data_IF_621081263775
#
_entry.id   IF_621081263775
#
_cell.length_a   1.000
_cell.length_b   1.000
_cell.length_c   1.000
_cell.angle_alpha   90.00
_cell.angle_beta   90.00
_cell.angle_gamma   90.00
#
_symmetry.space_group_name_H-M   'P 1'
#
loop_
_entity.id
_entity.type
_entity.pdbx_description
1 polymer ?
#
# COMPACT_ATOMS: atom_id res chain seq x y z
N UNK A 1 -34.34 75.93 -45.06
CA UNK A 1 -33.60 76.18 -44.12
C UNK A 1 -32.50 74.86 -44.22
N UNK A 2 -31.34 75.32 -44.44
CA UNK A 2 -30.33 73.68 -44.59
C UNK A 2 -29.36 74.44 -43.25
N UNK A 3 -29.25 73.62 -41.82
CA UNK A 3 -28.15 74.47 -40.77
C UNK A 3 -26.70 74.12 -41.43
N UNK A 4 -26.35 74.83 -41.24
CA UNK A 4 -24.70 74.77 -41.20
C UNK A 4 -24.02 74.30 -40.53
N UNK A 5 -23.38 72.68 -39.88
CA UNK A 5 -22.74 72.44 -38.89
C UNK A 5 -21.17 72.83 -38.87
N UNK A 6 -20.52 73.73 -38.99
CA UNK A 6 -18.89 73.78 -39.70
C UNK A 6 -18.52 74.28 -38.20
N UNK A 7 -19.15 74.14 -36.91
CA UNK A 7 -18.52 74.56 -35.93
C UNK A 7 -18.96 73.94 -34.45
N UNK A 8 -19.32 72.78 -34.64
CA UNK A 8 -19.82 72.18 -32.94
C UNK A 8 -18.42 71.40 -32.85
N UNK A 9 -17.39 71.85 -31.67
CA UNK A 9 -16.48 71.07 -30.87
C UNK A 9 -17.02 70.05 -30.39
N UNK A 10 -17.33 68.73 -31.24
CA UNK A 10 -17.71 67.47 -30.24
C UNK A 10 -16.66 67.34 -29.47
N UNK A 11 -17.04 66.64 -27.93
CA UNK A 11 -15.87 66.36 -27.25
C UNK A 11 -15.24 65.22 -27.61
N UNK A 12 -14.86 64.46 -28.60
CA UNK A 12 -13.61 63.62 -29.45
C UNK A 12 -12.77 64.11 -30.54
N UNK A 13 -11.92 63.84 -30.35
CA UNK A 13 -11.24 64.50 -31.69
C UNK A 13 -11.42 63.41 -32.93
N UNK A 14 -11.26 63.86 -34.00
CA UNK A 14 -11.42 62.97 -35.04
C UNK A 14 -10.52 61.70 -35.25
N UNK A 15 -9.56 61.50 -34.38
CA UNK A 15 -8.55 60.88 -33.82
C UNK A 15 -8.74 59.80 -33.11
N UNK A 16 -10.43 59.78 -32.39
CA UNK A 16 -10.62 58.56 -31.26
C UNK A 16 -10.95 57.44 -31.82
N UNK A 17 -10.37 56.61 -31.42
CA UNK A 17 -10.46 55.20 -31.56
C UNK A 17 -11.92 54.48 -31.86
N UNK A 18 -12.97 55.28 -31.63
CA UNK A 18 -14.17 54.80 -32.08
C UNK A 18 -14.76 55.61 -33.70
N UNK A 19 -13.97 55.67 -34.52
CA UNK A 19 -13.95 56.21 -35.88
C UNK A 19 -13.07 54.96 -36.77
N UNK A 20 -12.12 54.46 -35.68
CA UNK A 20 -11.30 52.92 -36.69
C UNK A 20 -12.04 52.33 -37.02
N UNK A 21 -12.78 51.62 -38.12
CA UNK A 21 -13.33 50.59 -38.83
C UNK A 21 -12.88 49.37 -38.06
N UNK A 22 -12.96 48.42 -37.77
CA UNK A 22 -12.76 47.13 -37.45
C UNK A 22 -12.81 46.68 -39.02
N UNK A 23 -11.63 46.43 -39.99
CA UNK A 23 -11.78 45.32 -40.80
C UNK A 23 -12.40 44.02 -40.35
N UNK A 24 -13.57 43.42 -40.50
CA UNK A 24 -14.10 42.42 -39.68
C UNK A 24 -13.52 40.97 -40.78
N UNK A 25 -12.97 41.60 -41.80
CA UNK A 25 -12.53 40.36 -42.81
C UNK A 25 -11.29 39.73 -42.86
N UNK A 26 -10.35 40.89 -41.70
CA UNK A 26 -9.06 39.80 -41.45
C UNK A 26 -9.40 38.77 -40.63
N UNK A 27 -8.85 37.18 -41.07
CA UNK A 27 -8.51 36.16 -40.41
C UNK A 27 -7.60 36.60 -39.02
N UNK A 28 -8.27 35.92 -38.05
CA UNK A 28 -6.58 36.11 -36.84
C UNK A 28 -5.65 35.83 -37.17
N UNK A 29 -5.30 34.67 -38.64
CA UNK A 29 -3.80 34.76 -39.08
C UNK A 29 -3.01 35.87 -39.75
N UNK A 30 -4.12 36.51 -40.08
CA UNK A 30 -3.53 38.26 -40.97
C UNK A 30 -3.03 38.93 -39.88
N UNK A 31 -3.66 39.15 -38.82
CA UNK A 31 -3.52 39.97 -37.86
C UNK A 31 -2.38 40.18 -36.85
N UNK A 32 -2.27 38.15 -36.43
CA UNK A 32 -0.69 37.44 -35.70
C UNK A 32 0.27 38.02 -36.75
N UNK A 33 0.39 37.86 -38.03
CA UNK A 33 1.33 38.39 -38.86
C UNK A 33 2.16 39.64 -38.97
N UNK A 34 1.13 40.56 -38.91
CA UNK A 34 1.28 42.22 -38.51
C UNK A 34 2.20 42.58 -37.52
N UNK A 35 1.74 42.23 -36.49
CA UNK A 35 1.80 42.25 -35.07
C UNK A 35 3.70 42.20 -34.85
N UNK A 36 4.20 43.27 -33.90
CA UNK A 36 5.45 43.50 -33.53
C UNK A 36 5.62 42.55 -32.61
N UNK A 37 6.65 41.84 -32.30
CA UNK A 37 7.23 41.04 -31.38
C UNK A 37 6.68 40.94 -29.87
N UNK A 38 6.73 42.58 -29.60
CA UNK A 38 6.23 42.83 -28.13
C UNK A 38 4.83 43.17 -28.24
N UNK A 39 4.11 43.08 -29.51
CA UNK A 39 2.45 43.10 -29.00
C UNK A 39 1.92 41.91 -29.05
N UNK A 40 2.83 40.64 -29.77
CA UNK A 40 2.36 39.27 -29.54
C UNK A 40 2.57 38.62 -28.08
N UNK A 41 3.65 39.23 -27.52
CA UNK A 41 3.85 38.91 -26.31
C UNK A 41 2.82 39.18 -25.13
N UNK A 42 2.23 40.60 -25.28
CA UNK A 42 1.14 41.21 -24.60
C UNK A 42 -0.02 40.05 -24.82
N UNK A 43 -0.72 40.29 -26.25
CA UNK A 43 -1.65 39.46 -26.47
C UNK A 43 -1.89 38.02 -26.13
N UNK A 44 -0.65 37.78 -26.40
CA UNK A 44 -0.33 36.15 -25.56
C UNK A 44 -0.79 36.06 -24.22
N UNK A 45 -0.40 37.15 -23.64
CA UNK A 45 -0.45 37.22 -21.40
C UNK A 45 -1.73 37.45 -21.36
N UNK A 46 -2.68 38.64 -22.31
CA UNK A 46 -3.39 38.71 -21.63
C UNK A 46 -4.83 37.56 -21.98
N UNK A 47 -4.61 37.11 -23.40
CA UNK A 47 -5.36 35.54 -23.80
C UNK A 47 -5.33 34.26 -23.24
N UNK A 48 -4.13 33.74 -23.41
CA UNK A 48 -3.49 32.44 -23.28
C UNK A 48 -2.61 32.51 -22.10
N UNK A 49 -2.06 33.08 -21.21
CA UNK A 49 -1.52 32.78 -20.10
C UNK A 49 -2.07 32.15 -18.70
N UNK A 50 -3.57 32.71 -18.88
CA UNK A 50 -4.22 32.46 -17.56
C UNK A 50 -4.94 30.77 -18.20
N UNK A 51 -5.50 30.57 -19.26
CA UNK A 51 -5.57 29.24 -19.79
C UNK A 51 -4.61 28.68 -19.43
N UNK A 52 -3.23 28.37 -20.12
CA UNK A 52 -2.31 27.88 -20.57
C UNK A 52 -1.51 27.25 -18.62
N UNK A 53 -1.44 28.44 -17.70
CA UNK A 53 -1.77 27.99 -16.33
C UNK A 53 -2.53 27.23 -15.96
N UNK A 54 -3.94 27.58 -15.89
CA UNK A 54 -4.80 26.27 -15.35
C UNK A 54 -4.61 24.83 -16.61
N UNK A 55 -4.13 24.59 -17.68
CA UNK A 55 -3.71 23.39 -18.45
C UNK A 55 -2.17 22.98 -17.51
N UNK A 56 -1.40 23.99 -17.37
CA UNK A 56 -0.46 22.98 -17.04
C UNK A 56 -0.60 22.87 -15.34
N UNK A 57 -1.25 23.32 -14.58
CA UNK A 57 -1.91 22.94 -13.06
C UNK A 57 -2.43 21.89 -13.38
N UNK A 58 -3.63 21.45 -14.05
CA UNK A 58 -4.12 20.17 -14.36
C UNK A 58 -3.04 18.91 -14.94
N UNK A 59 -2.24 19.17 -15.66
CA UNK A 59 -1.12 18.54 -16.12
C UNK A 59 -0.42 18.12 -14.89
N UNK A 60 0.02 19.11 -14.06
CA UNK A 60 1.21 18.73 -13.00
C UNK A 60 0.07 18.00 -12.19
N UNK A 61 -1.56 18.16 -11.26
CA UNK A 61 -2.32 17.23 -10.95
C UNK A 61 -2.47 15.98 -11.19
N UNK A 62 -2.42 15.48 -13.28
CA UNK A 62 -2.75 14.05 -13.03
C UNK A 62 -1.35 13.35 -13.27
N UNK A 63 -0.01 14.45 -13.31
CA UNK A 63 1.48 13.35 -13.18
C UNK A 63 1.71 13.29 -11.83
N UNK A 64 1.21 13.93 -11.05
CA UNK A 64 1.16 13.51 -9.69
C UNK A 64 0.65 12.75 -9.13
N UNK A 65 -0.74 12.09 -9.56
CA UNK A 65 -1.38 11.06 -9.19
C UNK A 65 -0.70 10.04 -10.16
N UNK A 66 -0.12 9.87 -11.25
CA UNK A 66 0.00 9.04 -11.71
C UNK A 66 2.00 8.61 -10.84
N UNK A 67 2.36 9.64 -11.51
CA UNK A 67 3.94 8.95 -10.09
C UNK A 67 3.44 8.48 -8.99
N UNK A 68 2.22 8.75 -8.11
CA UNK A 68 1.90 8.21 -6.71
C UNK A 68 1.37 6.60 -6.77
N UNK A 69 0.63 6.57 -7.82
CA UNK A 69 -0.09 5.67 -8.13
C UNK A 69 0.80 4.25 -8.78
N UNK A 70 1.89 4.74 -9.88
CA UNK A 70 2.18 3.84 -11.13
C UNK A 70 3.78 3.69 -10.38
N UNK A 71 4.76 4.55 -9.69
CA UNK A 71 6.11 4.51 -9.40
C UNK A 71 6.19 4.65 -7.65
N UNK A 72 5.19 5.06 -7.47
CA UNK A 72 5.19 4.86 -5.72
C UNK A 72 4.25 3.60 -4.88
N UNK A 73 3.81 3.00 -5.94
CA UNK A 73 3.51 1.57 -5.51
C UNK A 73 4.17 0.09 -4.98
N UNK A 74 4.36 0.28 -3.76
CA UNK A 74 5.23 -0.71 -3.36
C UNK A 74 4.70 -2.50 -3.66
N UNK A 75 5.31 -3.12 -4.15
CA UNK A 75 5.03 -4.30 -4.44
C UNK A 75 5.26 -4.62 -2.92
N UNK A 76 4.16 -5.96 -2.78
CA UNK A 76 4.41 -7.24 -1.48
C UNK A 76 4.95 -8.19 -1.87
N UNK A 77 5.99 -8.29 -1.02
CA UNK A 77 7.16 -8.97 -0.86
C UNK A 77 6.61 -10.09 0.04
N UNK A 78 5.92 -9.55 1.36
CA UNK A 78 5.80 -10.54 2.31
C UNK A 78 4.25 -10.54 2.59
N UNK A 79 3.41 -11.68 2.72
CA UNK A 79 1.53 -11.08 3.25
C UNK A 79 1.29 -12.22 4.47
N UNK A 80 1.14 -11.42 5.34
CA UNK A 80 0.80 -12.25 6.84
C UNK A 80 -0.39 -11.73 7.09
N UNK A 81 -1.51 -12.67 7.35
CA UNK A 81 -2.86 -12.61 7.90
C UNK A 81 -2.33 -12.67 9.72
N UNK A 82 -2.65 -11.74 10.53
CA UNK A 82 -3.04 -11.28 11.87
C UNK A 82 -4.72 -11.68 12.30
N UNK A 83 -4.76 -13.12 12.84
CA UNK A 83 -6.22 -13.28 12.73
C UNK A 83 -6.81 -12.95 14.54
N UNK A 84 -7.76 -11.83 14.57
CA UNK A 84 -8.45 -11.60 16.05
C UNK A 84 -7.78 -11.28 16.90
N UNK A 85 -6.90 -10.30 16.54
CA UNK A 85 -5.57 -9.39 17.47
C UNK A 85 -6.31 -7.79 17.21
N UNK A 86 -5.53 -7.26 18.41
CA UNK A 86 -5.99 -5.55 18.57
C UNK A 86 -4.79 -5.08 18.48
N UNK A 87 -4.12 -4.37 17.58
CA UNK A 87 -2.57 -3.44 17.48
C UNK A 87 -3.18 -2.08 16.87
N UNK A 88 -2.29 -1.46 17.21
CA UNK A 88 -2.64 0.32 16.71
C UNK A 88 -1.95 0.22 15.28
N UNK A 89 -2.33 1.02 14.04
CA UNK A 89 -1.46 0.97 13.08
C UNK A 89 0.04 1.38 13.02
N UNK A 90 0.43 2.09 13.63
CA UNK A 90 1.95 2.23 13.73
C UNK A 90 2.48 1.61 14.66
N UNK A 91 3.06 0.53 15.02
CA UNK A 91 3.92 -0.38 15.66
C UNK A 91 3.81 -1.34 14.32
N UNK A 92 2.36 -1.73 13.94
CA UNK A 92 2.46 -2.92 12.87
C UNK A 92 3.18 -2.19 11.86
N UNK A 93 2.52 -0.95 11.51
CA UNK A 93 3.65 -0.25 10.16
C UNK A 93 5.17 -0.44 10.54
N UNK A 94 5.56 -0.11 11.60
CA UNK A 94 7.10 -0.49 12.05
C UNK A 94 7.13 -1.68 11.75
N UNK A 95 6.74 -2.83 12.13
CA UNK A 95 7.09 -3.97 12.44
C UNK A 95 7.32 -4.11 10.58
N UNK A 96 6.62 -3.79 10.11
CA UNK A 96 6.37 -4.54 8.54
C UNK A 96 7.69 -3.45 7.85
N UNK A 97 8.55 -2.46 8.31
CA UNK A 97 9.18 -1.56 7.60
C UNK A 97 10.38 -2.29 8.37
N UNK A 98 10.58 -2.63 9.57
CA UNK A 98 11.28 -3.98 10.20
C UNK A 98 11.82 -4.74 9.18
N UNK A 99 10.64 -5.44 9.32
CA UNK A 99 10.89 -6.68 8.40
C UNK A 99 11.10 -6.90 7.07
N UNK A 100 10.86 -5.67 6.40
CA UNK A 100 10.73 -5.36 4.97
C UNK A 100 13.08 -5.60 5.06
N UNK A 101 13.10 -4.21 6.11
CA UNK A 101 14.35 -3.96 5.58
C UNK A 101 15.62 -5.61 6.23
N UNK A 102 14.83 -6.75 7.14
CA UNK A 102 15.26 -7.42 7.63
C UNK A 102 15.81 -8.51 6.45
N UNK A 103 14.89 -8.72 5.70
CA UNK A 103 14.99 -9.28 4.24
C UNK A 103 15.80 -8.37 3.35
N UNK A 104 16.36 -7.47 3.05
CA UNK A 104 17.20 -6.38 2.75
C UNK A 104 16.83 -6.06 1.53
N UNK A 105 15.16 -5.74 1.17
CA UNK A 105 14.58 -5.72 0.30
C UNK A 105 14.55 -3.83 0.16
N UNK A 106 14.85 -3.58 -1.23
CA UNK A 106 14.17 -2.24 -1.34
C UNK A 106 12.81 -1.43 -0.32
N UNK A 107 12.90 -0.77 0.33
CA UNK A 107 12.00 -0.27 0.80
C UNK A 107 11.14 1.19 0.31
N UNK A 108 11.39 1.41 -0.79
CA UNK A 108 10.91 2.37 -1.67
C UNK A 108 10.23 1.56 -2.28
N UNK A 109 10.33 0.56 -2.73
CA UNK A 109 9.81 -0.81 -3.61
C UNK A 109 9.12 -1.70 -3.47
N UNK A 110 9.52 -2.19 -2.08
CA UNK A 110 8.85 -3.68 -1.54
C UNK A 110 8.27 -3.19 -0.21
N UNK A 111 6.96 -3.78 0.57
CA UNK A 111 6.90 -3.98 1.83
C UNK A 111 6.38 -5.05 2.01
N UNK A 112 6.26 -5.56 3.28
CA UNK A 112 6.07 -6.29 4.04
C UNK A 112 4.75 -5.97 4.80
N UNK A 113 3.50 -7.08 3.60
CA UNK A 113 1.77 -6.58 4.52
C UNK A 113 2.02 -7.68 5.74
N UNK A 114 1.27 -7.03 7.11
CA UNK A 114 1.21 -7.72 8.34
C UNK A 114 -0.65 -7.08 8.51
N UNK A 115 -1.47 -7.54 7.78
CA UNK A 115 -2.54 -6.55 8.23
C UNK A 115 -4.25 -7.95 9.10
N UNK A 116 -4.65 -7.37 9.98
CA UNK A 116 -5.10 -7.55 11.31
C UNK A 116 -6.65 -7.72 10.10
N UNK A 117 -7.20 -9.29 10.74
CA UNK A 117 -8.68 -9.46 10.20
C UNK A 117 -9.49 -10.19 11.68
N UNK A 118 -10.91 -9.72 11.45
CA UNK A 118 -11.07 -10.12 12.33
C UNK A 118 -12.60 -11.38 11.99
N UNK A 119 -12.00 -12.29 12.34
CA UNK A 119 -13.32 -13.73 12.13
C UNK A 119 -14.18 -13.78 13.33
N UNK A 120 -13.53 -13.34 14.60
CA UNK A 120 -14.46 -13.28 15.63
C UNK A 120 -15.63 -12.37 15.71
N UNK A 121 -16.84 -12.76 15.55
CA UNK A 121 -17.99 -11.63 15.25
C UNK A 121 -18.05 -10.55 16.42
N UNK A 122 -17.78 -10.87 17.66
CA UNK A 122 -17.65 -9.67 19.20
C UNK A 122 -16.86 -9.07 18.66
N UNK A 123 -15.44 -9.49 18.59
CA UNK A 123 -14.22 -8.53 17.78
C UNK A 123 -14.37 -7.61 16.97
N UNK A 124 -15.19 -8.28 15.58
CA UNK A 124 -15.15 -7.35 14.83
C UNK A 124 -16.37 -6.36 15.04
N UNK A 125 -17.67 -6.84 15.80
CA UNK A 125 -18.23 -5.73 16.38
C UNK A 125 -17.75 -4.18 17.25
N UNK A 126 -16.53 -4.53 17.94
CA UNK A 126 -16.30 -3.99 18.66
C UNK A 126 -15.13 -2.86 17.77
N UNK A 127 -14.39 -3.28 16.62
CA UNK A 127 -13.89 -2.46 15.71
C UNK A 127 -14.03 -1.97 14.48
N UNK A 128 -15.75 -2.51 14.54
CA UNK A 128 -16.18 -1.42 13.47
C UNK A 128 -15.68 -2.93 11.75
N UNK A 129 -15.63 -3.99 12.22
CA UNK A 129 -15.00 -4.91 10.93
C UNK A 129 -16.07 -5.64 10.54
N UNK A 130 -16.04 -6.58 8.88
CA UNK A 130 -17.19 -7.25 9.08
C UNK A 130 -16.35 -9.32 8.76
N UNK A 131 -16.76 -9.51 9.61
CA UNK A 131 -16.11 -11.29 9.69
C UNK A 131 -16.34 -11.66 8.55
N UNK A 132 -17.58 -11.73 7.87
CA UNK A 132 -17.66 -11.93 5.86
C UNK A 132 -16.64 -11.44 5.09
N UNK A 133 -16.31 -10.01 5.31
CA UNK A 133 -15.36 -9.97 4.62
C UNK A 133 -14.59 -10.22 4.75
N UNK A 134 -13.92 -10.09 6.22
CA UNK A 134 -12.16 -10.62 6.36
C UNK A 134 -11.65 -12.43 5.99
N UNK A 135 -12.98 -13.41 6.38
CA UNK A 135 -12.86 -14.45 5.85
C UNK A 135 -12.89 -14.61 4.57
N UNK A 136 -13.42 -13.72 3.75
CA UNK A 136 -13.82 -13.93 2.32
C UNK A 136 -12.44 -13.68 1.63
N UNK A 137 -11.74 -12.50 2.24
CA UNK A 137 -10.62 -11.81 1.85
C UNK A 137 -9.48 -12.98 2.17
N UNK A 138 -9.16 -13.51 3.21
CA UNK A 138 -8.61 -14.32 3.67
C UNK A 138 -8.19 -15.55 2.94
N UNK A 139 -9.49 -16.53 2.89
CA UNK A 139 -10.15 -17.11 1.48
C UNK A 139 -9.34 -16.81 0.01
N UNK A 140 -9.52 -16.01 -0.37
CA UNK A 140 -9.10 -15.03 -1.88
C UNK A 140 -7.72 -15.40 -2.16
N UNK A 141 -7.00 -14.33 -0.54
CA UNK A 141 -5.68 -14.57 -0.61
C UNK A 141 -4.64 -16.31 -0.96
N UNK A 142 -5.42 -17.10 -0.14
CA UNK A 142 -5.02 -18.24 0.32
C UNK A 142 -5.23 -18.78 -1.17
N UNK A 143 -6.78 -18.59 -2.15
CA UNK A 143 -6.81 -19.41 -3.54
C UNK A 143 -6.13 -18.79 -4.30
N UNK A 144 -5.31 -17.42 -4.43
CA UNK A 144 -4.64 -16.89 -4.97
C UNK A 144 -3.39 -17.02 -5.18
N UNK A 145 -2.74 -17.69 -3.72
CA UNK A 145 -1.49 -17.91 -3.39
C UNK A 145 -0.72 -16.99 -3.07
N UNK A 146 -1.38 -15.81 -2.93
CA UNK A 146 -0.78 -14.37 -2.60
C UNK A 146 -0.81 -14.01 -0.83
N UNK A 147 -0.98 -15.34 -0.05
CA UNK A 147 -1.02 -14.95 1.66
C UNK A 147 0.12 -16.07 1.69
N UNK A 148 1.26 -15.64 2.56
CA UNK A 148 2.14 -16.37 3.04
C UNK A 148 2.81 -16.80 4.37
N UNK A 149 1.59 -15.86 5.01
CA UNK A 149 1.70 -16.94 6.19
C UNK A 149 0.20 -16.22 7.36
N UNK A 150 0.45 -16.97 8.27
CA UNK A 150 -1.20 -16.45 9.29
C UNK A 150 -0.56 -16.75 10.79
N UNK A 151 -1.18 -15.83 11.39
CA UNK A 151 -1.08 -15.90 12.89
C UNK A 151 -2.34 -16.04 13.23
N UNK A 152 -2.60 -16.62 14.15
CA UNK A 152 -3.88 -17.10 14.60
C UNK A 152 -3.67 -18.02 15.85
N UNK A 153 -5.17 -17.45 16.78
CA UNK A 153 -4.78 -18.67 17.82
C UNK A 153 -5.39 -19.85 17.65
N UNK A 154 -5.00 -20.87 18.93
CA UNK A 154 -5.11 -22.16 18.58
C UNK A 154 -6.24 -22.80 17.60
N UNK A 155 -7.52 -22.05 18.47
CA UNK A 155 -8.58 -22.63 17.57
C UNK A 155 -9.04 -21.97 15.99
N UNK A 156 -8.87 -21.14 15.56
CA UNK A 156 -8.64 -20.59 14.32
C UNK A 156 -7.70 -21.18 13.52
N UNK A 157 -6.43 -21.82 13.84
CA UNK A 157 -5.25 -22.42 13.59
C UNK A 157 -5.77 -23.57 13.04
N UNK A 158 -6.03 -24.37 13.83
CA UNK A 158 -6.74 -25.95 14.00
C UNK A 158 -7.67 -25.88 12.84
N UNK A 159 -8.33 -24.86 12.76
CA UNK A 159 -9.11 -24.92 11.54
C UNK A 159 -8.71 -24.37 10.17
N UNK A 160 -7.48 -23.74 10.58
CA UNK A 160 -6.83 -23.93 8.99
C UNK A 160 -6.00 -25.19 8.39
N UNK A 161 -4.84 -25.33 9.80
CA UNK A 161 -4.55 -27.22 9.46
C UNK A 161 -5.50 -27.87 9.44
N UNK A 162 -6.65 -28.50 9.59
CA UNK A 162 -6.95 -29.40 9.33
C UNK A 162 -7.88 -29.50 7.72
N UNK A 163 -7.40 -28.08 7.30
CA UNK A 163 -7.65 -28.38 5.75
C UNK A 163 -6.49 -28.35 4.80
N UNK A 164 -5.03 -28.45 5.50
CA UNK A 164 -3.91 -28.52 4.78
C UNK A 164 -3.35 -27.73 4.52
N UNK A 165 -4.04 -26.28 4.88
CA UNK A 165 -3.42 -25.02 4.62
C UNK A 165 -1.95 -24.61 5.07
N UNK A 166 -1.46 -25.76 6.24
CA UNK A 166 -0.10 -25.26 6.27
C UNK A 166 1.04 -26.41 6.03
N UNK A 167 2.45 -25.59 5.77
CA UNK A 167 3.86 -26.48 5.74
C UNK A 167 3.85 -27.33 6.88
N UNK A 168 4.12 -28.55 6.32
CA UNK A 168 4.69 -29.39 7.86
C UNK A 168 6.31 -29.20 7.53
N UNK A 169 6.51 -28.35 8.92
CA UNK A 169 7.65 -27.71 8.91
C UNK A 169 8.79 -29.00 9.33
N UNK A 170 8.45 -29.91 9.62
CA UNK A 170 9.56 -31.05 9.82
C UNK A 170 10.20 -31.60 8.34
N UNK A 171 9.21 -31.97 7.49
CA UNK A 171 10.01 -31.37 6.19
C UNK A 171 10.27 -30.55 5.14
N UNK A 172 9.76 -29.18 6.15
CA UNK A 172 10.57 -27.51 5.41
C UNK A 172 11.95 -26.94 6.10
N UNK A 173 11.93 -26.99 7.91
CA UNK A 173 13.08 -27.21 8.45
C UNK A 173 14.56 -28.37 8.39
N UNK A 174 15.87 -27.73 8.75
CA UNK A 174 17.01 -28.71 8.83
C UNK A 174 16.45 -28.63 10.37
N UNK A 175 17.09 -30.20 10.28
CA UNK A 175 17.31 -30.78 11.80
C UNK A 175 17.70 -29.67 13.11
N UNK A 176 18.52 -28.76 12.79
CA UNK A 176 19.13 -27.57 13.40
C UNK A 176 18.41 -26.84 14.05
N UNK A 177 17.60 -26.17 12.75
CA UNK A 177 16.47 -24.97 12.75
C UNK A 177 15.63 -25.85 13.80
N UNK A 178 14.74 -26.73 13.38
CA UNK A 178 13.75 -27.42 14.11
C UNK A 178 14.59 -27.69 15.81
N UNK A 179 15.54 -27.61 16.12
CA UNK A 179 15.75 -27.93 17.43
C UNK A 179 16.29 -27.08 18.22
N UNK A 180 16.24 -25.74 17.47
CA UNK A 180 16.81 -24.37 17.74
C UNK A 180 15.17 -23.45 18.20
N UNK A 181 14.14 -24.23 17.58
CA UNK A 181 12.48 -23.40 18.10
C UNK A 181 12.04 -24.24 18.86
N UNK A 182 12.53 -25.55 18.80
CA UNK A 182 11.83 -27.06 19.73
C UNK A 182 10.48 -26.11 21.16
N UNK A 183 11.14 -25.61 21.45
CA UNK A 183 10.35 -24.80 23.09
C UNK A 183 9.03 -23.98 21.80
N UNK A 184 8.98 -23.57 21.21
CA UNK A 184 8.29 -22.67 20.37
C UNK A 184 7.23 -23.75 19.56
N UNK A 185 7.71 -24.91 19.20
CA UNK A 185 7.06 -25.87 17.58
C UNK A 185 5.62 -25.96 18.57
N UNK A 186 4.65 -25.74 17.34
CA UNK A 186 2.59 -26.14 17.47
C UNK A 186 2.99 -27.59 17.02
N UNK A 187 2.84 -28.46 17.44
CA UNK A 187 2.50 -29.97 17.42
C UNK A 187 0.86 -30.35 17.36
N UNK A 188 -0.10 -30.20 16.30
CA UNK A 188 -1.52 -30.77 16.75
C UNK A 188 -1.57 -31.65 17.26
N UNK A 189 -2.68 -31.94 17.79
CA UNK A 189 -3.26 -33.21 18.08
C UNK A 189 -4.36 -33.66 16.82
N UNK A 190 -3.92 -34.46 16.43
CA UNK A 190 -5.02 -35.31 15.01
C UNK A 190 -4.10 -36.15 14.72
N UNK A 191 -5.74 -37.11 14.92
CA UNK A 191 -5.31 -38.84 14.36
C UNK A 191 -4.40 -39.00 13.20
N UNK A 192 -4.58 -37.97 12.42
CA UNK A 192 -3.41 -37.88 10.92
C UNK A 192 -1.92 -37.70 10.95
N UNK A 193 -1.85 -37.20 12.16
CA UNK A 193 -0.23 -36.49 12.75
C UNK A 193 0.39 -37.84 13.64
N UNK A 194 0.34 -38.84 13.15
CA UNK A 194 0.87 -39.93 14.21
C UNK A 194 2.35 -39.65 13.88
N UNK A 195 2.83 -38.80 13.31
CA UNK A 195 4.74 -38.73 13.52
C UNK A 195 4.82 -37.52 14.27
N UNK A 196 3.68 -36.81 14.77
CA UNK A 196 4.00 -35.86 15.96
C UNK A 196 4.74 -34.42 15.04
N UNK A 197 4.58 -34.55 13.52
CA UNK A 197 5.09 -32.99 12.98
C UNK A 197 4.51 -31.57 13.57
N UNK A 198 5.48 -30.62 13.27
CA UNK A 198 5.23 -29.29 13.82
C UNK A 198 4.18 -28.83 12.96
N UNK A 199 3.71 -27.94 12.92
CA UNK A 199 2.63 -26.97 11.54
C UNK A 199 2.82 -25.81 12.17
N UNK A 200 3.22 -25.03 13.41
CA UNK A 200 3.59 -24.20 13.23
C UNK A 200 4.30 -24.01 14.86
N UNK A 201 4.78 -22.15 15.15
CA UNK A 201 5.74 -22.20 16.04
C UNK A 201 4.80 -21.07 16.96
N UNK A 202 4.73 -21.05 18.01
CA UNK A 202 3.68 -20.11 19.42
C UNK A 202 5.33 -19.08 19.38
N UNK A 203 4.12 -17.84 19.11
CA UNK A 203 4.41 -16.61 19.24
C UNK A 203 4.95 -15.70 20.70
N UNK A 204 4.28 -16.74 21.67
CA UNK A 204 3.83 -16.00 23.05
C UNK A 204 4.97 -15.89 23.55
N UNK A 205 6.19 -16.03 23.61
CA UNK A 205 7.46 -15.63 23.78
C UNK A 205 8.54 -14.89 22.72
N UNK A 206 8.18 -14.36 21.56
CA UNK A 206 8.80 -13.84 20.56
C UNK A 206 8.71 -12.34 21.00
N UNK A 207 9.93 -11.77 21.73
CA UNK A 207 9.68 -9.96 22.14
C UNK A 207 9.71 -9.38 20.87
N UNK A 208 9.45 -9.90 19.43
CA UNK A 208 9.39 -9.09 18.29
C UNK A 208 7.82 -9.12 17.74
N UNK A 209 7.26 -10.22 18.36
CA UNK A 209 5.69 -10.54 17.43
C UNK A 209 5.00 -9.38 18.90
N UNK A 210 5.79 -9.34 19.81
CA UNK A 210 5.34 -9.10 21.02
C UNK A 210 4.76 -6.99 20.90
N UNK A 211 6.27 -6.78 20.49
CA UNK A 211 6.29 -5.45 20.35
C UNK A 211 5.07 -4.76 19.45
N UNK A 212 4.32 -5.36 18.58
CA UNK A 212 3.19 -5.28 17.92
C UNK A 212 2.42 -4.32 18.75
N UNK A 213 1.93 -4.82 20.14
CA UNK A 213 0.87 -4.73 21.00
C UNK A 213 1.62 -3.87 22.02
N UNK A 214 0.56 -2.45 22.25
CA UNK A 214 0.82 -1.86 23.13
C UNK A 214 0.75 -2.90 24.58
N UNK A 215 1.49 -2.88 25.31
CA UNK A 215 1.95 -3.53 26.68
C UNK A 215 2.91 -4.70 26.50
N UNK A 216 3.84 -5.01 25.63
CA UNK A 216 3.68 -6.53 25.43
C UNK A 216 3.92 -7.42 24.85
N UNK A 217 2.11 -7.92 24.56
CA UNK A 217 1.15 -8.82 24.26
C UNK A 217 -0.30 -8.47 23.58
N UNK A 218 -0.83 -9.13 22.49
CA UNK A 218 -1.79 -9.45 22.11
C UNK A 218 -3.07 -9.32 23.09
N UNK A 219 -4.11 -9.89 22.63
CA UNK A 219 -5.65 -10.11 22.89
C UNK A 219 -5.33 -11.76 23.15
N UNK A 220 -4.80 -12.02 21.87
CA UNK A 220 -4.47 -13.55 21.56
C UNK A 220 -3.63 -14.76 22.34
N UNK A 221 -4.62 -15.37 23.57
CA UNK A 221 -3.37 -16.02 24.69
C UNK A 221 -1.93 -16.65 23.90
N UNK A 222 -2.15 -17.75 23.02
CA UNK A 222 -1.07 -18.25 22.58
C UNK A 222 -1.42 -18.49 20.83
N UNK A 223 -0.64 -17.36 20.18
CA UNK A 223 -1.03 -16.89 19.00
C UNK A 223 0.45 -18.13 18.08
N UNK A 224 -0.02 -18.77 17.23
CA UNK A 224 0.39 -19.51 16.69
C UNK A 224 0.87 -19.08 15.01
N UNK A 225 1.96 -18.74 14.83
CA UNK A 225 2.77 -18.66 13.42
C UNK A 225 2.62 -19.82 12.52
N UNK A 226 2.07 -19.88 11.15
CA UNK A 226 2.06 -21.03 10.15
C UNK A 226 2.21 -20.31 8.99
N UNK A 227 3.34 -21.06 8.27
CA UNK A 227 3.32 -20.79 6.51
C UNK A 227 2.21 -21.38 5.69
N UNK A 228 2.26 -20.79 4.90
CA UNK A 228 0.99 -21.12 4.24
C UNK A 228 1.34 -22.10 2.82
N UNK A 229 0.71 -23.47 2.51
CA UNK A 229 1.47 -24.24 1.45
C UNK A 229 1.50 -24.09 0.54
N UNK A 230 0.57 -23.09 -0.47
CA UNK A 230 0.20 -22.46 -1.55
C UNK A 230 0.81 -21.36 -1.83
N UNK A 231 2.03 -20.55 -1.12
CA UNK A 231 2.32 -19.90 -1.19
C UNK A 231 3.24 -19.69 -1.94
N UNK A 232 3.37 -18.69 -2.94
CA UNK A 232 4.73 -18.64 -3.63
C UNK A 232 6.22 -18.01 -3.18
N UNK A 233 5.92 -18.23 -1.98
CA UNK A 233 7.06 -17.12 -1.45
C UNK A 233 7.16 -18.13 -0.09
N UNK A 234 7.29 -19.04 0.19
CA UNK A 234 7.44 -20.50 1.20
C UNK A 234 8.95 -19.70 2.15
N UNK A 235 9.67 -19.48 1.29
CA UNK A 235 10.96 -19.28 2.13
C UNK A 235 11.45 -17.88 2.66
N UNK A 236 10.58 -17.03 2.05
CA UNK A 236 9.71 -15.73 3.08
C UNK A 236 9.15 -15.56 4.27
N UNK A 237 8.18 -16.78 4.47
CA UNK A 237 7.63 -17.30 5.63
C UNK A 237 8.77 -17.94 6.50
N UNK A 238 9.51 -18.89 6.14
CA UNK A 238 11.22 -19.23 6.83
C UNK A 238 11.86 -17.92 7.24
N UNK A 239 11.82 -16.82 6.35
CA UNK A 239 12.97 -15.84 6.79
C UNK A 239 12.46 -15.03 8.11
N UNK A 240 10.49 -15.31 7.62
CA UNK A 240 9.95 -14.35 9.04
C UNK A 240 10.07 -15.22 10.37
N UNK A 241 10.48 -16.57 10.52
CA UNK A 241 10.65 -17.31 11.58
C UNK A 241 12.26 -16.91 12.11
N UNK A 242 13.13 -16.45 10.83
CA UNK A 242 14.36 -16.04 11.50
C UNK A 242 14.42 -14.55 12.44
N UNK A 243 13.38 -13.57 11.76
CA UNK A 243 12.82 -12.55 12.28
C UNK A 243 12.56 -12.82 13.50
N UNK A 244 11.75 -13.04 13.97
CA UNK A 244 10.69 -13.74 14.96
C UNK A 244 11.75 -14.50 16.21
N UNK A 245 12.36 -15.15 15.92
CA UNK A 245 13.27 -15.67 17.15
C UNK A 245 14.97 -15.90 16.72
N UNK A 246 15.70 -15.13 17.53
CA UNK A 246 16.83 -14.92 17.57
C UNK A 246 17.87 -16.09 17.53
N UNK A 247 17.24 -17.16 18.23
CA UNK A 247 17.63 -18.39 18.13
C UNK A 247 18.56 -19.12 17.18
N UNK A 248 17.34 -19.20 15.94
CA UNK A 248 17.17 -19.73 14.41
C UNK A 248 19.20 -18.25 14.04
N UNK A 249 19.14 -17.23 14.08
CA UNK A 249 19.46 -15.93 13.53
C UNK A 249 21.36 -16.54 14.04
N UNK A 250 21.14 -17.95 15.00
CA UNK A 250 22.76 -18.10 15.84
C UNK A 250 23.33 -19.23 14.48
N UNK A 251 22.43 -19.61 13.54
CA UNK A 251 22.60 -21.11 12.42
C UNK A 251 23.18 -20.16 11.61
N UNK A 252 23.38 -18.87 11.21
CA UNK A 252 23.50 -18.22 10.11
C UNK A 252 21.97 -17.67 9.25
N UNK A 253 21.96 -16.20 9.05
CA UNK A 253 21.10 -15.76 8.45
C UNK A 253 20.74 -16.71 7.04
N UNK A 254 19.34 -17.09 6.75
CA UNK A 254 19.38 -17.47 5.54
C UNK A 254 19.16 -16.26 4.50
N UNK A 255 18.98 -15.21 4.46
CA UNK A 255 19.65 -13.81 3.75
C UNK A 255 20.93 -13.73 3.24
N UNK A 256 21.84 -14.18 3.94
CA UNK A 256 23.10 -13.44 3.69
C UNK A 256 23.57 -15.24 2.80
#
# INVERSE_FOLDING_TARGET
>A
MAIDVKNKKTSLDEEAAIYEKRDETESGKSRWKKMNRSQKITQFKTYYLRPLIVGVLILCVIGFFIYKDVITKKDIAFRCAIVNEVATEIPVNAFSDEFTQYMKLDPDKNLSSFHLYYTDTQLAQKVGASTASDLSQISSLIYASLLDGMIAGEKDFTTYHNNGFFVDLNEFLSEEELKAIEPYLYIPDGEKNTEKHAYGVYLEKSERYNSIFQGGGGVVQKPIYGIITNSENTERGRYFLYYLFPELQKLGNPIT
#
